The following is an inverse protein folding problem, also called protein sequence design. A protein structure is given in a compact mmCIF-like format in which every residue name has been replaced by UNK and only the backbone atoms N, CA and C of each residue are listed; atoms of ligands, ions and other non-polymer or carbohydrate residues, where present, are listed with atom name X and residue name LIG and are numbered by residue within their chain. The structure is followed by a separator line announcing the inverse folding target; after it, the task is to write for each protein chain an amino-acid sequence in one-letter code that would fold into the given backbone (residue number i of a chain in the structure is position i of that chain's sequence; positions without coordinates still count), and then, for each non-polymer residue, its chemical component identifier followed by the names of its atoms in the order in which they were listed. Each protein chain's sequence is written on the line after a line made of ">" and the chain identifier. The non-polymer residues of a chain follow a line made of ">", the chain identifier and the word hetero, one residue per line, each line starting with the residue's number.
data_IF_044252994007
#
_entry.id   IF_044252994007
#
_cell.length_a   1.000
_cell.length_b   1.000
_cell.length_c   1.000
_cell.angle_alpha   90.00
_cell.angle_beta   90.00
_cell.angle_gamma   90.00
#
_symmetry.space_group_name_H-M   'P 1'
#
loop_
_entity.id
_entity.type
_entity.pdbx_description
1 polymer ?
#
# COMPACT_ATOMS: atom_id res chain seq x y z
N UNK A 1 44.25 -27.30 -2.26
CA UNK A 1 43.50 -26.29 -1.47
C UNK A 1 42.03 -27.20 -1.52
N UNK A 2 42.22 -28.74 -0.35
CA UNK A 2 41.37 -29.17 -0.56
C UNK A 2 39.89 -28.84 0.28
N UNK A 3 38.70 -28.78 -0.76
CA UNK A 3 37.54 -28.54 0.34
C UNK A 3 37.47 -29.66 0.97
N UNK A 4 36.89 -29.29 2.09
CA UNK A 4 36.52 -30.23 3.74
C UNK A 4 35.47 -30.85 2.66
N UNK A 5 34.95 -31.90 2.70
CA UNK A 5 33.88 -32.48 2.08
C UNK A 5 33.11 -32.91 3.33
N UNK A 6 32.05 -32.16 3.93
CA UNK A 6 31.40 -32.82 4.93
C UNK A 6 31.53 -33.99 5.21
N UNK A 7 31.92 -34.81 6.47
CA UNK A 7 31.84 -36.10 7.02
C UNK A 7 30.74 -36.54 6.85
N UNK A 8 29.66 -36.09 7.05
CA UNK A 8 28.29 -36.63 6.87
C UNK A 8 28.16 -36.75 5.47
N UNK A 9 28.55 -36.87 4.34
CA UNK A 9 28.56 -36.69 3.20
C UNK A 9 29.16 -38.05 2.80
N UNK A 10 30.23 -37.97 3.73
CA UNK A 10 31.15 -39.48 3.08
C UNK A 10 30.74 -40.60 4.01
N UNK A 11 29.37 -40.46 5.38
CA UNK A 11 28.84 -41.65 5.87
C UNK A 11 27.90 -41.71 5.03
N UNK A 12 27.02 -40.71 4.55
CA UNK A 12 25.82 -41.17 3.69
C UNK A 12 26.24 -41.39 2.63
N UNK A 13 26.83 -41.28 1.50
CA UNK A 13 27.38 -41.98 0.46
C UNK A 13 27.75 -43.48 0.78
N UNK A 14 28.12 -43.88 1.66
CA UNK A 14 28.66 -45.05 2.13
C UNK A 14 27.36 -46.12 2.93
N UNK A 15 26.53 -45.26 3.17
CA UNK A 15 25.38 -46.61 3.29
C UNK A 15 24.36 -46.36 2.65
N UNK A 16 24.34 -45.34 1.73
CA UNK A 16 23.54 -45.70 0.34
C UNK A 16 24.19 -46.48 -0.68
N UNK A 17 25.29 -47.01 -0.37
CA UNK A 17 26.46 -47.93 -1.27
C UNK A 17 26.70 -49.13 -0.59
N UNK A 18 25.23 -49.76 0.04
CA UNK A 18 25.19 -50.54 0.49
C UNK A 18 26.13 -52.31 -0.47
N UNK A 19 27.14 -52.83 0.05
CA UNK A 19 27.50 -53.75 -0.81
C UNK A 19 26.93 -55.03 -1.64
N UNK A 20 27.43 -54.96 -2.55
CA UNK A 20 27.13 -56.00 -3.93
C UNK A 20 27.24 -57.55 -3.21
N UNK A 21 26.45 -58.16 -2.31
CA UNK A 21 26.58 -59.28 -2.42
C UNK A 21 24.99 -60.04 -1.66
N UNK A 22 24.30 -59.87 -1.99
CA UNK A 22 22.79 -60.83 -1.90
C UNK A 22 21.41 -60.29 -2.33
N UNK A 23 20.85 -60.35 -3.31
CA UNK A 23 19.63 -59.81 -3.62
C UNK A 23 18.73 -59.20 -2.58
N UNK A 24 18.69 -59.57 -1.46
CA UNK A 24 17.90 -59.28 -0.36
C UNK A 24 18.46 -57.69 -0.37
N UNK A 25 19.71 -57.14 -0.50
CA UNK A 25 20.17 -56.09 0.06
C UNK A 25 19.98 -55.16 -1.36
N UNK A 26 19.51 -55.55 -2.50
CA UNK A 26 19.06 -54.65 -3.67
C UNK A 26 17.74 -53.86 -3.30
N UNK A 27 16.87 -54.60 -3.01
CA UNK A 27 15.47 -54.13 -2.27
C UNK A 27 15.27 -53.24 -1.38
N UNK A 28 16.38 -53.26 -0.23
CA UNK A 28 16.35 -52.80 0.61
C UNK A 28 17.22 -51.12 0.46
N UNK A 29 18.25 -51.27 -0.52
CA UNK A 29 19.17 -49.91 -1.24
C UNK A 29 17.54 -49.50 -2.52
N UNK A 30 16.89 -50.19 -2.79
CA UNK A 30 16.01 -49.64 -4.01
C UNK A 30 14.79 -48.74 -3.24
N UNK A 31 14.37 -49.05 -1.90
CA UNK A 31 13.46 -48.68 -0.69
C UNK A 31 14.17 -47.42 -0.60
N UNK A 32 15.22 -47.56 0.23
CA UNK A 32 15.89 -46.20 0.66
C UNK A 32 16.20 -45.26 -0.08
N UNK A 33 16.59 -45.45 -1.38
CA UNK A 33 16.96 -44.60 -2.97
C UNK A 33 15.48 -43.92 -2.49
N UNK A 34 14.34 -44.29 -2.94
CA UNK A 34 12.70 -43.85 -3.14
C UNK A 34 12.61 -42.92 -1.98
N UNK A 35 13.08 -43.64 -1.09
CA UNK A 35 12.21 -42.78 0.21
C UNK A 35 13.37 -41.42 0.09
N UNK A 36 14.51 -41.78 -0.11
CA UNK A 36 15.53 -40.49 0.27
C UNK A 36 14.63 -39.36 -0.73
N UNK A 37 14.71 -39.99 -2.14
CA UNK A 37 13.55 -39.34 -3.21
C UNK A 37 12.73 -38.62 -3.04
N UNK A 38 12.15 -39.07 -2.42
CA UNK A 38 10.40 -38.51 -1.96
C UNK A 38 11.01 -37.46 -1.02
N UNK A 39 11.36 -37.53 0.15
CA UNK A 39 11.94 -36.64 0.99
C UNK A 39 12.28 -35.48 0.46
N UNK A 40 13.47 -35.62 -0.20
CA UNK A 40 14.41 -34.70 -1.38
C UNK A 40 13.15 -33.75 -1.57
N UNK A 41 12.31 -34.32 -2.84
CA UNK A 41 11.59 -33.32 -3.83
C UNK A 41 10.23 -33.25 -2.54
N UNK A 42 10.20 -33.55 -1.88
CA UNK A 42 9.37 -33.14 -0.72
C UNK A 42 9.21 -31.65 -0.17
N UNK A 43 10.98 -31.32 0.34
CA UNK A 43 11.63 -30.66 0.85
C UNK A 43 11.43 -29.61 0.13
N UNK A 44 12.08 -29.85 -1.63
CA UNK A 44 12.50 -29.06 -2.12
C UNK A 44 10.84 -28.17 -2.61
N UNK A 45 10.18 -29.19 -2.85
CA UNK A 45 8.62 -28.40 -2.97
C UNK A 45 8.15 -27.23 -2.36
N UNK A 46 8.32 -27.92 -1.23
CA UNK A 46 8.03 -26.55 -0.02
C UNK A 46 9.28 -26.06 0.48
N UNK A 47 9.97 -25.86 0.28
CA UNK A 47 10.62 -24.67 -0.05
C UNK A 47 10.61 -23.13 -0.99
N UNK A 48 10.41 -24.27 -2.29
CA UNK A 48 10.00 -23.44 -3.33
C UNK A 48 8.47 -22.76 -3.46
N UNK A 49 7.62 -23.61 -2.80
CA UNK A 49 6.38 -23.28 -2.44
C UNK A 49 5.92 -21.48 -1.70
N UNK A 50 7.20 -21.58 -0.25
CA UNK A 50 7.18 -21.13 0.77
C UNK A 50 7.98 -19.64 0.26
N UNK A 51 9.21 -20.01 -0.74
CA UNK A 51 9.78 -18.80 -1.29
C UNK A 51 9.16 -17.61 -2.24
N UNK A 52 7.48 -18.50 -3.04
CA UNK A 52 7.78 -17.86 -4.27
C UNK A 52 6.51 -17.33 -3.46
N UNK A 53 5.90 -18.05 -2.04
CA UNK A 53 4.51 -16.92 -1.16
C UNK A 53 5.54 -15.94 -0.65
N UNK A 54 6.88 -16.11 0.11
CA UNK A 54 7.05 -14.90 0.99
C UNK A 54 7.44 -13.66 -0.19
N UNK A 55 7.67 -14.18 -1.89
CA UNK A 55 8.09 -13.24 -2.87
C UNK A 55 7.23 -12.12 -3.05
N UNK A 56 5.90 -13.12 -3.16
CA UNK A 56 4.50 -12.66 -3.67
C UNK A 56 4.09 -11.67 -2.70
N UNK A 57 4.21 -11.90 -1.64
CA UNK A 57 3.50 -11.36 -0.14
C UNK A 57 4.60 -10.16 -0.47
N UNK A 58 5.78 -9.91 -0.27
CA UNK A 58 6.77 -9.05 -0.02
C UNK A 58 6.53 -7.99 -1.16
N UNK A 59 6.05 -8.44 -2.59
CA UNK A 59 5.63 -7.92 -4.13
C UNK A 59 4.34 -6.96 -3.67
N UNK A 60 3.37 -7.63 -3.41
CA UNK A 60 2.35 -7.05 -3.24
C UNK A 60 1.82 -6.11 -1.93
N UNK A 61 2.77 -6.59 -0.92
CA UNK A 61 2.81 -5.45 0.23
C UNK A 61 3.58 -4.23 -0.43
N UNK A 62 4.46 -4.51 -1.02
CA UNK A 62 5.89 -3.21 -1.63
C UNK A 62 4.66 -2.69 -2.54
N UNK A 63 3.96 -2.76 -3.51
CA UNK A 63 3.02 -1.65 -4.08
C UNK A 63 1.95 -1.22 -3.50
N UNK A 64 1.23 -1.57 -2.63
CA UNK A 64 0.47 -1.39 -1.89
C UNK A 64 0.94 0.14 -1.25
N UNK A 65 2.08 -0.04 -0.75
CA UNK A 65 2.77 0.67 0.17
C UNK A 65 3.82 1.95 -0.53
N UNK A 66 3.44 1.90 -2.27
CA UNK A 66 3.89 2.88 -2.67
C UNK A 66 2.73 4.54 -2.76
N UNK A 67 1.46 3.68 -2.90
CA UNK A 67 1.05 4.95 -2.75
C UNK A 67 0.13 5.16 -0.92
N UNK A 68 0.40 4.27 -0.17
CA UNK A 68 -0.42 4.48 1.31
C UNK A 68 1.04 5.21 1.77
N UNK A 69 0.39 6.14 2.49
CA UNK A 69 1.76 6.75 4.00
C UNK A 69 1.50 5.62 4.83
N UNK A 70 2.95 5.85 5.81
CA UNK A 70 3.33 4.68 6.90
C UNK A 70 2.40 4.70 7.50
N UNK A 71 2.48 6.21 8.09
CA UNK A 71 0.88 6.70 9.27
C UNK A 71 0.21 7.50 9.09
N UNK A 72 -0.44 7.79 9.51
CA UNK A 72 -1.74 9.07 9.39
C UNK A 72 -2.04 9.80 10.57
N UNK A 73 -2.38 10.72 10.72
CA UNK A 73 -2.45 11.71 11.67
C UNK A 73 -3.99 12.04 11.68
N UNK A 74 -4.60 12.11 12.22
CA UNK A 74 -6.18 12.62 12.10
C UNK A 74 -6.68 13.13 13.14
N UNK A 75 -7.40 14.65 13.37
CA UNK A 75 -7.79 15.26 13.84
C UNK A 75 -9.71 15.04 14.49
N UNK A 76 -9.46 14.66 15.76
CA UNK A 76 -11.01 13.65 16.16
C UNK A 76 -12.46 14.85 15.64
N UNK A 77 -12.51 16.18 15.77
CA UNK A 77 -12.74 16.76 15.36
C UNK A 77 -13.20 17.13 13.35
N UNK A 78 -12.12 16.31 12.52
CA UNK A 78 -12.68 15.87 11.26
C UNK A 78 -11.75 17.18 10.49
N UNK A 79 -11.20 18.41 10.81
CA UNK A 79 -10.40 19.50 10.25
C UNK A 79 -9.42 20.06 11.49
N UNK A 80 -7.85 19.43 10.91
CA UNK A 80 -6.69 20.13 11.43
C UNK A 80 -6.51 21.35 10.96
N UNK A 81 -6.41 22.77 11.33
CA UNK A 81 -6.02 24.25 11.59
C UNK A 81 -4.40 24.05 11.40
N UNK A 82 -4.17 23.23 12.54
CA UNK A 82 -2.51 23.74 12.85
C UNK A 82 -1.44 22.35 12.72
N UNK A 83 -1.90 21.74 11.00
CA UNK A 83 -1.17 20.84 10.91
C UNK A 83 0.06 21.01 10.88
N UNK A 84 0.89 22.41 10.55
CA UNK A 84 2.20 22.18 10.81
C UNK A 84 2.50 21.98 12.27
N UNK A 85 2.56 22.16 13.00
CA UNK A 85 2.66 21.92 14.76
C UNK A 85 2.62 20.47 14.36
N UNK A 86 1.59 19.88 14.67
CA UNK A 86 1.48 18.52 14.43
C UNK A 86 2.42 17.79 14.19
N UNK A 87 2.57 18.37 12.42
CA UNK A 87 3.46 17.92 11.72
C UNK A 87 5.22 17.87 12.25
N UNK A 88 6.16 19.30 13.21
CA UNK A 88 6.84 19.15 13.72
C UNK A 88 7.33 18.50 15.14
N UNK A 89 5.95 18.64 15.66
CA UNK A 89 5.72 17.20 16.72
C UNK A 89 6.16 16.04 16.33
N UNK A 90 5.28 15.53 15.56
CA UNK A 90 5.94 14.30 14.79
C UNK A 90 7.31 14.04 14.26
N UNK A 91 7.34 14.99 13.68
CA UNK A 91 8.96 14.77 13.41
C UNK A 91 9.92 15.02 14.22
N UNK A 92 9.74 15.30 15.73
CA UNK A 92 10.51 15.08 16.57
C UNK A 92 11.17 13.95 17.14
N UNK A 93 10.46 12.88 16.98
CA UNK A 93 10.92 11.18 16.67
C UNK A 93 11.80 11.44 15.38
N UNK A 94 12.81 10.78 16.25
CA UNK A 94 13.74 10.88 14.80
C UNK A 94 13.84 9.84 13.45
N UNK A 95 12.84 8.48 13.99
CA UNK A 95 12.10 7.72 13.08
C UNK A 95 11.26 8.42 11.69
N UNK A 96 10.58 9.50 12.13
CA UNK A 96 9.88 10.31 10.98
C UNK A 96 10.85 10.88 10.33
N UNK A 97 10.74 10.51 9.12
CA UNK A 97 11.69 11.10 7.93
C UNK A 97 10.94 12.42 6.59
N UNK A 98 9.68 12.16 7.22
CA UNK A 98 8.94 13.15 6.62
C UNK A 98 7.42 13.41 7.18
N UNK A 99 7.02 14.42 6.34
CA UNK A 99 5.67 14.74 6.72
C UNK A 99 5.19 15.52 5.90
N UNK A 100 3.60 15.20 5.41
CA UNK A 100 2.61 16.08 4.45
C UNK A 100 1.09 16.55 4.74
N UNK A 101 0.77 17.39 4.71
CA UNK A 101 -0.79 17.31 4.45
C UNK A 101 -1.23 16.96 3.54
N UNK A 102 -2.62 16.75 3.78
CA UNK A 102 -3.71 16.02 2.71
C UNK A 102 -5.06 16.14 3.31
N UNK A 103 -6.25 16.35 2.15
CA UNK A 103 -7.26 16.32 2.65
C UNK A 103 -8.26 15.59 1.97
N UNK A 104 -8.75 15.10 2.35
CA UNK A 104 -9.51 13.75 1.69
C UNK A 104 -10.73 13.83 1.77
N UNK A 105 -11.56 13.07 0.59
CA UNK A 105 -12.97 13.04 0.72
C UNK A 105 -13.69 12.11 -0.38
N UNK A 106 -14.51 11.34 -0.15
CA UNK A 106 -15.47 10.68 -1.20
C UNK A 106 -15.85 11.94 -2.31
N UNK A 107 -16.28 11.26 -3.57
CA UNK A 107 -16.69 12.02 -4.52
C UNK A 107 -17.03 11.11 -5.77
N UNK A 108 -17.99 11.77 -6.60
CA UNK A 108 -18.49 11.06 -7.63
C UNK A 108 -17.68 11.74 -8.88
N UNK A 109 -17.20 10.85 -9.86
CA UNK A 109 -16.75 11.55 -11.11
C UNK A 109 -17.61 11.23 -12.18
N UNK A 110 -17.73 12.60 -13.03
CA UNK A 110 -19.12 12.26 -13.67
C UNK A 110 -18.01 13.06 -15.29
N UNK A 111 -18.58 11.97 -16.25
CA UNK A 111 -18.39 12.30 -18.09
C UNK A 111 -19.35 12.26 -18.30
N UNK A 112 -20.39 12.75 -19.21
CA UNK A 112 -21.21 12.57 -19.96
C UNK A 112 -22.28 11.48 -19.12
N UNK A 113 -22.93 10.54 -19.37
CA UNK A 113 -23.31 9.66 -18.61
C UNK A 113 -22.99 8.52 -17.78
N UNK A 114 -22.02 8.52 -17.77
CA UNK A 114 -21.04 7.46 -16.84
C UNK A 114 -20.38 8.08 -15.58
N UNK A 115 -21.11 7.79 -14.24
CA UNK A 115 -20.86 7.84 -13.22
C UNK A 115 -19.69 7.01 -12.38
N UNK A 116 -18.62 7.38 -11.83
CA UNK A 116 -18.07 6.75 -10.66
C UNK A 116 -18.02 7.33 -9.50
N UNK A 117 -17.70 6.46 -8.59
CA UNK A 117 -17.33 6.84 -6.86
C UNK A 117 -15.71 6.74 -6.74
N UNK A 118 -14.96 7.92 -6.18
CA UNK A 118 -14.17 8.68 -6.31
C UNK A 118 -13.01 8.36 -4.28
N UNK A 119 -11.77 8.37 -4.45
CA UNK A 119 -11.51 9.09 -2.92
C UNK A 119 -10.83 9.87 -3.51
N UNK A 120 -10.80 11.23 -3.81
CA UNK A 120 -10.77 12.04 -3.60
C UNK A 120 -9.17 12.82 -2.27
N UNK A 121 -8.02 12.74 -2.94
CA UNK A 121 -6.59 13.45 -1.98
C UNK A 121 -6.15 14.49 -2.86
N UNK A 122 -6.45 15.43 -1.86
CA UNK A 122 -6.03 16.75 -1.78
C UNK A 122 -4.24 16.73 -0.79
N UNK A 123 -3.44 16.66 -2.20
CA UNK A 123 -2.28 16.97 -1.99
C UNK A 123 -1.38 18.40 -1.94
N UNK A 124 0.01 18.46 -1.63
CA UNK A 124 0.88 19.64 -2.14
C UNK A 124 1.62 18.71 -2.82
N UNK A 125 2.06 18.97 -4.11
CA UNK A 125 2.45 18.51 -5.26
C UNK A 125 4.61 18.35 -4.44
N UNK A 126 4.73 19.75 -3.88
CA UNK A 126 6.49 19.59 -3.41
C UNK A 126 6.85 19.11 -2.16
N UNK A 127 5.36 18.73 -1.20
CA UNK A 127 5.65 18.05 -0.01
C UNK A 127 5.26 16.27 -0.02
N UNK A 128 4.08 16.02 -1.55
CA UNK A 128 3.70 14.52 -1.47
C UNK A 128 4.94 13.45 -1.54
N UNK A 129 6.09 13.65 -2.52
CA UNK A 129 7.02 13.12 -3.02
C UNK A 129 8.12 12.66 -1.83
N UNK A 130 8.10 13.54 -0.55
CA UNK A 130 8.88 12.83 0.55
C UNK A 130 7.73 11.98 1.20
N UNK A 131 6.95 11.81 1.25
CA UNK A 131 5.66 10.81 2.01
C UNK A 131 5.24 9.39 1.57
N UNK A 132 5.35 9.84 0.19
CA UNK A 132 4.58 8.64 -0.64
C UNK A 132 5.40 8.59 -1.71
N UNK A 133 5.99 7.21 -2.91
CA UNK A 133 6.57 6.99 -4.15
C UNK A 133 5.66 7.25 -5.26
N UNK A 134 4.20 7.61 -5.43
CA UNK A 134 2.97 7.36 -6.35
C UNK A 134 3.69 8.31 -7.46
N UNK A 135 4.20 9.22 -7.02
CA UNK A 135 4.44 10.73 -8.08
C UNK A 135 5.78 9.47 -9.09
N UNK A 136 6.24 8.78 -9.01
CA UNK A 136 7.43 8.07 -9.73
C UNK A 136 6.80 6.87 -10.77
N UNK A 137 5.20 6.45 -10.44
CA UNK A 137 4.47 5.78 -11.69
C UNK A 137 3.35 6.42 -12.27
N UNK A 138 3.06 7.88 -12.54
CA UNK A 138 2.58 8.30 -13.95
C UNK A 138 3.36 8.02 -14.54
N UNK A 139 1.89 7.61 -15.46
CA UNK A 139 2.30 6.98 -16.55
C UNK A 139 1.75 8.34 -17.62
N UNK A 140 1.80 9.28 -17.08
CA UNK A 140 1.66 10.69 -18.10
C UNK A 140 1.22 12.06 -17.10
N UNK A 141 1.51 13.35 -17.47
CA UNK A 141 1.66 14.50 -16.80
C UNK A 141 2.74 14.67 -15.51
N UNK A 142 2.56 15.60 -14.66
CA UNK A 142 3.72 15.94 -13.40
C UNK A 142 2.26 16.43 -12.08
N UNK A 143 3.51 16.10 -11.39
CA UNK A 143 2.33 16.18 -10.15
C UNK A 143 2.51 17.32 -10.01
N UNK A 144 3.71 18.97 -10.41
CA UNK A 144 4.29 19.97 -10.19
C UNK A 144 2.24 20.64 -11.09
N UNK A 145 1.84 19.43 -12.13
CA UNK A 145 0.63 20.67 -12.57
C UNK A 145 -0.43 20.55 -12.27
N UNK A 146 -0.30 19.91 -10.78
CA UNK A 146 -1.60 20.49 -9.57
C UNK A 146 -1.12 21.75 -8.57
N UNK A 147 -1.65 22.74 -9.56
CA UNK A 147 -1.59 24.25 -8.83
C UNK A 147 -2.91 24.59 -8.04
N UNK A 148 -2.73 25.64 -7.31
CA UNK A 148 -3.64 26.07 -6.11
C UNK A 148 -4.73 26.87 -7.36
N UNK A 149 -5.98 26.68 -7.53
CA UNK A 149 -6.88 26.95 -8.51
C UNK A 149 -6.69 26.64 -9.33
N UNK A 150 -6.09 25.78 -9.93
CA UNK A 150 -5.77 25.18 -11.86
C UNK A 150 -7.21 24.36 -11.82
N UNK A 151 -7.58 23.59 -10.41
CA UNK A 151 -8.55 22.97 -10.75
C UNK A 151 -8.21 21.37 -11.60
N UNK A 152 -7.00 21.09 -11.29
CA UNK A 152 -6.43 20.08 -12.07
C UNK A 152 -6.54 18.74 -11.52
N UNK A 153 -6.66 17.52 -12.18
CA UNK A 153 -6.94 16.45 -11.50
C UNK A 153 -5.51 14.94 -11.90
N UNK A 154 -5.27 14.53 -10.96
CA UNK A 154 -4.59 13.15 -11.51
C UNK A 154 -5.37 11.62 -11.26
N UNK A 155 -5.37 11.18 -11.97
CA UNK A 155 -6.58 9.54 -11.90
C UNK A 155 -5.70 8.72 -11.90
N UNK A 156 -6.59 7.68 -11.48
CA UNK A 156 -5.82 6.01 -11.40
C UNK A 156 -6.21 5.67 -13.06
N UNK A 157 -4.72 5.03 -13.27
CA UNK A 157 -5.40 4.45 -14.63
C UNK A 157 -6.76 3.33 -14.92
N UNK A 158 -6.81 2.52 -13.78
CA UNK A 158 -8.50 1.94 -14.29
C UNK A 158 -9.74 2.91 -13.88
N UNK A 159 -9.65 4.18 -13.27
CA UNK A 159 -10.51 4.93 -13.13
C UNK A 159 -10.62 6.17 -14.11
N UNK A 160 -9.31 6.52 -14.56
CA UNK A 160 -9.47 7.08 -15.99
C UNK A 160 -9.97 6.36 -17.44
N UNK A 161 -9.67 5.17 -17.31
CA UNK A 161 -10.08 4.20 -18.55
C UNK A 161 -11.86 4.04 -18.42
N UNK A 162 -12.01 3.50 -17.26
CA UNK A 162 -14.00 3.32 -16.56
C UNK A 162 -14.85 4.69 -17.19
N UNK A 163 -14.01 5.85 -17.15
CA UNK A 163 -14.22 6.93 -17.41
C UNK A 163 -14.43 7.45 -19.02
N UNK A 164 -13.27 6.27 -19.48
CA UNK A 164 -13.19 7.12 -21.19
C UNK A 164 -11.87 8.41 -20.96
N UNK A 165 -11.64 8.78 -20.17
CA UNK A 165 -10.81 9.81 -20.01
C UNK A 165 -9.20 10.09 -20.47
N UNK A 166 -8.66 10.99 -20.91
CA UNK A 166 -7.63 10.83 -21.62
C UNK A 166 -6.66 12.07 -21.03
N UNK A 167 -5.73 13.08 -21.13
CA UNK A 167 -4.85 13.55 -20.61
C UNK A 167 -5.77 14.93 -21.52
N UNK A 168 -5.79 16.18 -20.75
CA UNK A 168 -6.63 17.50 -21.32
C UNK A 168 -8.01 16.88 -21.36
N UNK A 169 -8.72 16.21 -21.03
CA UNK A 169 -10.29 15.92 -20.83
C UNK A 169 -10.63 16.64 -19.68
N UNK A 170 -11.71 17.20 -19.74
CA UNK A 170 -12.52 17.60 -18.09
C UNK A 170 -13.45 16.24 -17.75
N UNK A 171 -13.08 16.62 -16.41
CA UNK A 171 -14.29 15.57 -15.82
C UNK A 171 -14.90 16.52 -14.34
N UNK A 172 -16.25 16.11 -14.41
CA UNK A 172 -17.43 16.94 -13.57
C UNK A 172 -16.74 16.12 -12.09
N UNK A 173 -16.66 16.74 -11.25
CA UNK A 173 -16.23 16.04 -9.67
C UNK A 173 -17.45 17.28 -8.60
N UNK A 174 -18.42 15.74 -8.34
CA UNK A 174 -19.29 15.78 -7.62
C UNK A 174 -19.13 15.77 -5.99
N UNK A 175 -18.93 16.43 -4.79
CA UNK A 175 -18.61 15.77 -3.50
C UNK A 175 -20.23 15.91 -3.04
N UNK A 176 -20.67 14.83 -1.92
CA UNK A 176 -21.95 14.58 -1.49
C UNK A 176 -22.21 15.78 -0.13
N UNK A 177 -21.43 16.08 -0.11
CA UNK A 177 -21.60 17.23 0.66
C UNK A 177 -22.00 18.47 -0.02
N UNK A 178 -23.36 18.80 0.00
CA UNK A 178 -24.22 19.70 -0.56
C UNK A 178 -24.26 20.97 0.31
N UNK A 179 -24.78 22.17 -0.30
CA UNK A 179 -24.96 23.50 0.33
C UNK A 179 -26.71 23.50 0.39
N UNK A 180 -27.02 23.51 1.66
CA UNK A 180 -28.17 23.62 2.31
C UNK A 180 -28.80 24.81 1.47
N UNK A 181 -30.00 24.92 0.80
CA UNK A 181 -31.03 25.79 0.24
C UNK A 181 -32.13 25.76 0.38
N UNK A 182 -32.80 26.63 0.08
CA UNK A 182 -34.27 26.65 0.65
C UNK A 182 -35.37 26.05 -0.60
N UNK A 183 -34.38 25.56 -1.07
CA UNK A 183 -35.37 24.88 -2.40
C UNK A 183 -34.45 22.88 -2.30
N UNK A 184 -33.68 23.05 -1.34
CA UNK A 184 -33.00 21.38 -1.15
C UNK A 184 -31.50 21.50 -0.91
N UNK A 185 -30.86 20.41 -0.86
CA UNK A 185 -29.51 19.95 -1.00
C UNK A 185 -29.01 20.11 -1.99
N UNK A 186 -28.56 21.00 -2.64
CA UNK A 186 -27.79 21.35 -3.88
C UNK A 186 -26.31 20.37 -3.85
N UNK A 187 -25.65 19.45 -4.49
CA UNK A 187 -24.51 19.26 -4.77
C UNK A 187 -23.85 19.68 -4.92
N UNK A 188 -22.19 19.95 -4.56
CA UNK A 188 -21.20 20.57 -5.31
C UNK A 188 -20.74 19.91 -6.21
N UNK A 189 -20.19 21.15 -7.37
CA UNK A 189 -19.85 20.38 -8.64
C UNK A 189 -18.52 21.59 -9.25
N UNK A 190 -17.99 21.15 -9.41
CA UNK A 190 -16.55 21.65 -9.58
C UNK A 190 -16.36 20.57 -11.21
N UNK A 191 -15.57 21.39 -12.28
CA UNK A 191 -14.71 21.00 -13.39
C UNK A 191 -13.41 20.99 -12.95
N UNK A 192 -12.83 19.79 -13.59
CA UNK A 192 -11.54 19.54 -13.42
C UNK A 192 -11.13 19.07 -14.44
N UNK A 193 -9.56 19.31 -15.02
CA UNK A 193 -8.87 19.14 -16.15
C UNK A 193 -7.72 17.92 -15.76
N UNK A 194 -8.19 16.62 -16.49
CA UNK A 194 -7.44 15.58 -16.29
C UNK A 194 -5.69 16.02 -16.65
N UNK A 195 -4.39 16.41 -15.50
CA UNK A 195 -3.18 16.40 -16.09
C UNK A 195 -2.73 15.36 -15.57
N UNK A 196 -3.15 14.22 -14.90
CA UNK A 196 -1.83 13.09 -15.32
C UNK A 196 -2.74 11.95 -15.06
N UNK A 197 -2.13 10.63 -15.45
CA UNK A 197 -2.20 9.47 -14.99
C UNK A 197 -1.67 8.29 -14.52
N UNK A 198 -1.65 7.79 -12.99
CA UNK A 198 -1.06 7.00 -12.25
C UNK A 198 -1.13 5.58 -12.60
N UNK A 199 -0.63 4.61 -12.28
CA UNK A 199 -0.77 3.24 -12.01
C UNK A 199 0.26 2.76 -11.38
N UNK A 200 -0.66 2.48 -10.30
CA UNK A 200 0.56 1.94 -8.68
C UNK A 200 0.45 0.27 -8.66
N UNK A 201 0.08 -0.29 -9.84
CA UNK A 201 -0.28 -2.18 -9.66
C UNK A 201 -0.98 -2.44 -9.03
N UNK A 202 -1.81 -1.69 -7.92
CA UNK A 202 -2.72 -1.88 -7.34
C UNK A 202 -4.41 -1.74 -7.47
N UNK A 203 -4.89 -2.73 -7.98
CA UNK A 203 -6.59 -2.13 -9.17
C UNK A 203 -7.41 -0.94 -8.27
N UNK A 204 -7.24 -1.81 -6.70
CA UNK A 204 -8.57 -0.68 -5.67
C UNK A 204 -7.72 0.42 -5.81
N UNK A 205 -6.89 0.61 -5.82
CA UNK A 205 -6.45 2.14 -5.87
C UNK A 205 -6.76 2.69 -7.19
N UNK A 206 -5.89 2.22 -8.45
CA UNK A 206 -6.00 2.72 -9.79
C UNK A 206 -7.31 2.72 -9.82
N UNK A 207 -8.39 1.88 -9.64
CA UNK A 207 -9.82 2.19 -9.68
C UNK A 207 -10.67 3.27 -8.96
N UNK A 208 -10.40 3.35 -7.71
CA UNK A 208 -10.99 4.97 -7.22
C UNK A 208 -10.01 5.88 -6.49
N UNK A 209 -9.10 6.29 -6.19
CA UNK A 209 -8.18 7.18 -6.09
C UNK A 209 -7.96 7.90 -7.47
N UNK A 210 -8.06 9.41 -6.90
CA UNK A 210 -7.50 10.73 -7.86
C UNK A 210 -7.04 11.50 -6.85
N UNK A 211 -6.01 11.99 -7.79
CA UNK A 211 -5.09 13.52 -6.56
C UNK A 211 -5.76 14.79 -7.52
N UNK A 212 -5.77 15.83 -6.28
CA UNK A 212 -6.19 17.10 -6.75
C UNK A 212 -5.12 18.06 -6.15
N UNK A 213 -5.02 19.56 -6.12
CA UNK A 213 -4.34 19.95 -5.46
C UNK A 213 -4.73 20.22 -3.76
N UNK A 214 -4.10 20.45 -2.54
CA UNK A 214 -4.30 20.32 -1.57
C UNK A 214 -5.47 21.58 -1.26
N UNK A 215 -4.97 22.66 -1.80
CA UNK A 215 -6.41 24.03 -1.28
C UNK A 215 -7.15 23.87 -2.61
N UNK A 216 -7.76 22.77 -3.85
CA UNK A 216 -8.64 23.00 -4.23
C UNK A 216 -9.59 21.96 -3.88
N UNK A 217 -8.89 20.83 -3.12
CA UNK A 217 -9.47 20.19 -2.58
C UNK A 217 -10.27 20.65 -1.14
N UNK A 218 -9.41 21.57 -0.20
CA UNK A 218 -9.83 22.22 0.67
C UNK A 218 -11.44 22.64 1.06
N UNK A 219 -11.72 23.74 -0.89
CA UNK A 219 -12.60 24.81 -0.81
C UNK A 219 -13.94 23.32 -1.55
N UNK A 220 -13.54 22.39 -2.41
CA UNK A 220 -14.09 21.24 -2.60
C UNK A 220 -15.21 20.45 -1.60
N UNK A 221 -14.40 20.40 -0.29
CA UNK A 221 -14.80 19.37 0.78
C UNK A 221 -15.61 20.18 1.82
N UNK A 222 -15.04 22.18 1.38
CA UNK A 222 -15.09 22.81 2.51
C UNK A 222 -14.47 22.20 3.84
N UNK A 223 -13.19 21.86 4.13
CA UNK A 223 -11.85 21.75 5.21
C UNK A 223 -11.52 23.21 5.42
N UNK A 224 -11.77 23.12 6.62
CA UNK A 224 -10.97 24.48 7.70
C UNK A 224 -10.02 23.77 7.79
N UNK A 225 -8.73 23.91 6.95
CA UNK A 225 -7.52 23.41 6.98
C UNK A 225 -7.20 22.14 5.98
N UNK A 226 -6.73 21.12 6.54
CA UNK A 226 -6.32 19.66 6.51
C UNK A 226 -7.18 18.29 7.12
N UNK A 227 -7.39 17.89 6.65
CA UNK A 227 -8.02 16.22 7.07
C UNK A 227 -7.16 15.56 7.95
N UNK A 228 -5.49 15.82 7.59
CA UNK A 228 -4.61 15.04 8.13
C UNK A 228 -3.67 15.45 7.86
N UNK A 229 -2.00 14.59 8.73
CA UNK A 229 -1.08 14.29 8.00
C UNK A 229 -0.56 13.56 7.93
N UNK A 230 0.41 12.76 6.64
CA UNK A 230 0.62 11.57 6.49
C UNK A 230 2.37 11.81 6.62
N UNK A 231 2.71 11.10 7.55
CA UNK A 231 4.58 10.45 7.90
C UNK A 231 4.53 9.35 7.20
N UNK A 232 5.79 9.38 6.59
CA UNK A 232 6.97 8.80 6.32
C UNK A 232 7.78 8.38 7.09
N UNK A 233 8.00 6.87 7.70
CA UNK A 233 9.05 6.49 8.98
C UNK A 233 10.14 5.84 8.21
N UNK A 234 11.67 5.43 8.65
CA UNK A 234 12.58 5.46 8.41
C UNK A 234 12.60 3.52 8.41
N UNK A 235 11.07 2.50 8.92
CA UNK A 235 11.26 1.38 8.75
C UNK A 235 9.39 1.14 9.01
N UNK A 236 8.75 0.78 7.91
CA UNK A 236 7.75 0.28 7.55
C UNK A 236 6.94 -0.60 8.15
N UNK A 237 7.67 -1.54 8.80
CA UNK A 237 7.34 -2.74 9.54
C UNK A 237 7.03 -2.22 11.21
N UNK A 238 7.74 -1.29 11.36
CA UNK A 238 7.90 -0.33 13.15
C UNK A 238 6.78 0.59 13.05
N UNK A 239 6.36 0.68 11.69
CA UNK A 239 5.16 1.90 11.48
C UNK A 239 4.11 1.56 13.07
N UNK A 240 3.36 0.50 12.98
CA UNK A 240 3.03 0.31 14.34
C UNK A 240 3.21 0.39 15.29
N UNK A 241 4.52 0.31 15.98
CA UNK A 241 5.22 1.01 16.87
C UNK A 241 5.25 2.59 17.39
N UNK A 242 5.78 2.97 16.02
CA UNK A 242 5.86 4.46 16.25
C UNK A 242 5.04 4.81 16.45
N UNK A 243 3.76 4.80 15.49
CA UNK A 243 2.53 5.10 16.01
C UNK A 243 1.72 5.30 17.01
N UNK A 244 1.69 4.24 17.95
CA UNK A 244 1.72 4.05 19.21
C UNK A 244 2.70 4.84 20.04
N UNK A 245 3.87 5.25 20.10
CA UNK A 245 4.85 5.96 20.52
C UNK A 245 4.53 7.38 20.30
N UNK A 246 3.94 7.99 18.95
CA UNK A 246 3.39 9.30 18.41
C UNK A 246 1.73 9.86 19.31
N UNK A 247 0.86 8.69 19.26
CA UNK A 247 -0.26 9.03 20.20
C UNK A 247 -0.16 9.46 21.79
N UNK A 248 0.71 8.76 22.31
CA UNK A 248 1.16 9.15 23.78
C UNK A 248 1.75 10.80 23.46
N UNK A 249 2.47 10.93 22.42
CA UNK A 249 3.29 12.22 22.51
C UNK A 249 2.36 13.29 21.68
N UNK A 250 1.58 12.83 21.10
CA UNK A 250 0.22 14.23 20.86
C UNK A 250 -0.83 14.62 21.56
N UNK A 251 -1.29 15.32 21.27
CA UNK A 251 -2.89 16.22 21.87
C UNK A 251 -3.79 15.08 21.85
N UNK A 252 -4.07 14.66 22.96
CA UNK A 252 -5.52 13.48 23.06
C UNK A 252 -6.58 13.77 21.95
N UNK A 253 -6.58 15.29 21.35
CA UNK A 253 -7.85 14.87 20.02
C UNK A 253 -7.18 14.30 18.66
N UNK A 254 -5.78 14.01 18.40
CA UNK A 254 -5.15 13.52 17.66
C UNK A 254 -5.22 11.63 17.46
N UNK A 255 -5.66 11.12 16.34
CA UNK A 255 -5.78 10.02 15.98
C UNK A 255 -4.50 9.58 15.17
N UNK A 256 -3.65 8.45 15.71
CA UNK A 256 -2.57 8.10 15.09
C UNK A 256 -3.00 6.81 14.50
N UNK A 257 -2.79 6.06 12.77
CA UNK A 257 -3.45 5.31 12.69
C UNK A 257 -2.22 5.07 11.55
N UNK A 258 -1.88 3.92 11.83
CA UNK A 258 -0.69 3.15 10.91
C UNK A 258 -1.28 2.29 9.57
N UNK A 259 -0.25 1.95 8.96
CA UNK A 259 -0.89 1.21 7.72
C UNK A 259 -1.88 0.06 7.66
N UNK A 260 -0.80 -0.90 9.09
CA UNK A 260 -1.87 -1.92 9.09
C UNK A 260 -3.04 -1.90 9.64
N UNK A 261 -3.54 -0.72 10.62
CA UNK A 261 -4.92 -0.80 11.08
C UNK A 261 -5.49 -0.31 9.86
N UNK A 262 -5.31 0.30 9.00
CA UNK A 262 -6.32 0.56 7.95
C UNK A 262 -6.05 -0.69 7.31
N UNK A 263 -5.64 -1.46 6.70
CA UNK A 263 -5.71 -2.62 6.01
C UNK A 263 -5.72 -3.95 6.75
N UNK A 264 -6.69 -4.06 7.99
CA UNK A 264 -6.76 -5.10 8.99
C UNK A 264 -6.96 -6.35 8.49
N UNK A 265 -8.04 -6.31 7.55
CA UNK A 265 -8.55 -7.87 6.57
C UNK A 265 -7.52 -7.92 5.57
N UNK A 266 -6.83 -8.07 5.19
CA UNK A 266 -5.40 -7.95 4.64
C UNK A 266 -4.35 -8.67 4.82
N UNK A 267 -4.40 -7.79 6.39
CA UNK A 267 -3.82 -8.39 7.73
C UNK A 267 -3.78 -9.69 7.52
N UNK A 268 -4.71 -9.68 8.37
CA UNK A 268 -5.76 -10.81 9.02
C UNK A 268 -5.22 -12.17 7.82
N UNK A 269 -5.95 -11.70 6.50
CA UNK A 269 -5.60 -13.09 5.55
C UNK A 269 -4.27 -13.83 5.42
N UNK A 270 -3.67 -12.52 5.48
CA UNK A 270 -2.18 -12.98 5.51
C UNK A 270 -1.53 -13.41 7.17
N UNK A 271 -2.01 -13.77 7.94
CA UNK A 271 -1.53 -14.20 9.18
C UNK A 271 -2.41 -15.41 9.38
N UNK A 272 -3.29 -15.64 8.59
CA UNK A 272 -4.33 -16.85 8.79
C UNK A 272 -4.02 -18.26 7.73
N UNK A 273 -3.26 -17.37 6.69
CA UNK A 273 -2.53 -18.24 5.15
C UNK A 273 -1.48 -18.67 6.00
N UNK A 274 -0.65 -17.51 6.54
CA UNK A 274 0.72 -18.32 7.71
C UNK A 274 0.86 -19.44 8.31
N UNK A 275 -0.40 -19.48 9.25
CA UNK A 275 -1.38 -20.28 10.26
C UNK A 275 -1.25 -21.66 9.61
N UNK A 276 -2.23 -21.51 8.52
CA UNK A 276 -2.67 -23.08 7.78
C UNK A 276 -1.31 -23.36 6.84
N UNK A 277 -0.53 -22.34 6.52
CA UNK A 277 0.61 -23.22 6.10
C UNK A 277 1.53 -23.70 6.83
N UNK A 278 1.72 -23.32 8.28
CA UNK A 278 2.54 -23.89 9.27
C UNK A 278 1.81 -25.26 9.61
N UNK A 279 0.68 -25.13 9.99
CA UNK A 279 -0.32 -26.52 10.07
C UNK A 279 -0.11 -28.12 8.94
N UNK A 280 -0.06 -27.28 7.70
CA UNK A 280 0.17 -28.10 6.86
C UNK A 280 1.18 -28.79 6.60
N UNK A 281 2.16 -27.44 6.92
CA UNK A 281 3.80 -27.98 6.70
C UNK A 281 4.11 -29.57 7.99
N UNK A 282 3.86 -29.31 9.12
CA UNK A 282 3.84 -30.08 10.50
C UNK A 282 2.92 -31.19 10.61
#
# INVERSE_FOLDING_TARGET
>A
MTLFEPFEWQIGWRYTRARRGARKNRFISFISLISMLGITIGVAALIIVLSVMNGFQKEVRDRMLSVLSHIEIVDARGAMQDWTKTAQQAQRNPRVLAAAPYVSGQAMLVRDEVLRGALIRGIDPALEPQVADFGKELLGGRLSDLVPGGFNIVLGRELAFSLGLRLGDKVAVIAPQGTVTPAGVLPRMRQFTVSGVFESGHYEYDSTLAFIHLDDAAKLFRVDGVTGVRLKVDNIHEAPLIARQLAVQLETDKYVRDWSAQNRTWFAAVQTEKRMMFIILT
#
